data_IF_774071681836
#
_entry.id   IF_774071681836
#
_cell.length_a   1.000
_cell.length_b   1.000
_cell.length_c   1.000
_cell.angle_alpha   90.00
_cell.angle_beta   90.00
_cell.angle_gamma   90.00
#
_symmetry.space_group_name_H-M   'P 1'
#
loop_
_entity.id
_entity.type
_entity.pdbx_description
1 polymer ?
#
# COMPACT_ATOMS: atom_id res chain seq x y z
N UNK A 1 -17.02 -12.69 1.62
CA UNK A 1 -15.60 -12.90 1.88
C UNK A 1 -14.73 -13.18 2.67
N UNK A 2 -15.37 -12.87 4.46
CA UNK A 2 -14.40 -13.34 5.35
C UNK A 2 -14.44 -15.21 5.41
N UNK A 3 -15.04 -15.67 4.98
CA UNK A 3 -15.51 -16.57 5.49
C UNK A 3 -14.22 -17.87 3.99
N UNK A 4 -14.25 -17.35 3.14
CA UNK A 4 -13.14 -17.58 1.96
C UNK A 4 -11.42 -17.51 2.87
N UNK A 5 -11.58 -16.04 3.12
CA UNK A 5 -10.37 -15.55 3.47
C UNK A 5 -9.72 -16.94 4.97
N UNK A 6 -11.26 -17.14 5.37
CA UNK A 6 -10.68 -18.09 6.96
C UNK A 6 -10.56 -19.39 6.57
N UNK A 7 -11.31 -20.11 5.34
CA UNK A 7 -10.86 -21.07 4.95
C UNK A 7 -9.24 -21.00 4.25
N UNK A 8 -9.02 -20.26 3.21
CA UNK A 8 -7.64 -20.29 3.24
C UNK A 8 -6.23 -20.01 3.65
N UNK A 9 -6.87 -19.56 5.07
CA UNK A 9 -5.77 -19.40 6.02
C UNK A 9 -5.33 -20.88 6.55
N UNK A 10 -5.88 -21.75 6.33
CA UNK A 10 -5.85 -23.18 7.05
C UNK A 10 -5.11 -23.98 5.64
N UNK A 11 -5.07 -23.11 4.48
CA UNK A 11 -4.34 -23.75 3.59
C UNK A 11 -3.08 -23.41 2.90
N UNK A 12 -2.81 -22.37 3.91
CA UNK A 12 -1.52 -21.28 3.81
C UNK A 12 -0.34 -21.84 4.63
N UNK A 13 0.79 -22.65 4.32
CA UNK A 13 1.83 -22.78 4.98
C UNK A 13 2.33 -21.72 5.39
N UNK A 14 2.73 -21.83 6.73
CA UNK A 14 3.18 -20.32 7.62
C UNK A 14 4.80 -20.10 7.00
N UNK A 15 4.92 -18.67 7.17
CA UNK A 15 6.22 -18.36 6.64
C UNK A 15 7.49 -18.92 7.23
N UNK A 16 8.41 -19.36 6.53
CA UNK A 16 9.79 -20.40 6.66
C UNK A 16 10.42 -19.02 7.73
N UNK A 17 10.31 -17.72 7.53
CA UNK A 17 11.47 -16.94 8.54
C UNK A 17 10.59 -17.25 10.14
N UNK A 18 8.64 -17.50 10.19
CA UNK A 18 8.33 -17.40 11.37
C UNK A 18 8.58 -18.95 11.87
N UNK A 19 8.61 -19.93 11.21
CA UNK A 19 9.28 -21.08 11.72
C UNK A 19 10.74 -21.29 11.97
N UNK A 20 11.18 -20.75 11.16
CA UNK A 20 12.77 -20.61 11.74
C UNK A 20 13.17 -19.62 12.96
N UNK A 21 12.22 -18.74 12.89
CA UNK A 21 12.23 -18.18 14.74
C UNK A 21 11.82 -18.84 16.13
N UNK A 22 10.90 -19.81 15.67
CA UNK A 22 9.88 -20.45 16.88
C UNK A 22 11.01 -22.23 16.70
N UNK A 23 12.25 -21.71 15.93
CA UNK A 23 13.24 -22.77 16.34
C UNK A 23 13.27 -23.90 15.35
N UNK A 24 11.68 -23.96 14.48
CA UNK A 24 11.22 -25.67 13.99
C UNK A 24 11.76 -25.43 12.69
N UNK A 25 13.41 -25.28 12.14
CA UNK A 25 13.87 -25.32 10.91
C UNK A 25 13.66 -26.19 10.27
N UNK A 26 13.81 -27.75 10.68
CA UNK A 26 12.97 -28.70 9.53
C UNK A 26 11.53 -28.41 9.16
N UNK A 27 10.58 -27.96 9.30
CA UNK A 27 9.15 -27.26 8.77
C UNK A 27 9.35 -25.85 7.87
N UNK A 28 10.48 -25.01 8.76
CA UNK A 28 10.73 -24.35 7.81
C UNK A 28 11.21 -24.75 6.12
N UNK A 29 12.20 -25.44 6.45
CA UNK A 29 12.71 -26.35 5.45
C UNK A 29 11.81 -26.51 4.36
N UNK A 30 11.06 -27.24 4.42
CA UNK A 30 10.06 -27.97 3.90
C UNK A 30 8.76 -26.77 3.43
N UNK A 31 8.64 -26.03 3.99
CA UNK A 31 7.65 -24.83 3.32
C UNK A 31 8.29 -23.84 2.52
N UNK A 32 9.76 -23.68 2.58
CA UNK A 32 10.45 -23.15 1.70
C UNK A 32 10.59 -23.84 0.22
N UNK A 33 11.05 -25.40 0.28
CA UNK A 33 10.73 -25.99 -0.55
C UNK A 33 10.35 -25.98 -1.37
N UNK A 34 8.53 -26.33 -0.51
CA UNK A 34 7.39 -26.18 -1.25
C UNK A 34 7.26 -24.70 -2.12
N UNK A 35 7.47 -23.55 -1.59
CA UNK A 35 7.62 -22.49 -2.25
C UNK A 35 8.34 -22.02 -3.30
N UNK A 36 9.73 -22.70 -3.38
CA UNK A 36 10.65 -22.10 -4.28
C UNK A 36 10.28 -23.84 -5.14
N UNK A 37 9.29 -24.63 -5.09
CA UNK A 37 9.16 -25.83 -6.14
C UNK A 37 10.87 -26.63 -6.06
N UNK A 38 11.38 -26.68 -4.90
CA UNK A 38 12.73 -27.15 -5.11
C UNK A 38 12.60 -28.26 -4.25
N UNK A 39 13.52 -29.53 -4.12
CA UNK A 39 13.58 -29.95 -3.38
C UNK A 39 14.22 -29.44 -1.68
N UNK A 40 13.90 -30.25 -0.58
CA UNK A 40 14.85 -30.12 0.25
C UNK A 40 15.81 -29.24 0.49
N UNK A 41 16.89 -30.93 -0.03
CA UNK A 41 17.82 -30.54 0.12
C UNK A 41 19.04 -29.62 -0.73
N UNK A 42 18.49 -29.10 -1.73
CA UNK A 42 18.66 -28.18 -2.47
C UNK A 42 19.37 -27.25 -1.71
N UNK A 43 21.12 -27.57 -2.31
CA UNK A 43 21.45 -26.00 -1.92
C UNK A 43 21.39 -24.82 -2.16
N UNK A 44 20.64 -24.48 -2.90
CA UNK A 44 19.50 -23.00 -2.63
C UNK A 44 18.90 -22.78 -1.76
N UNK A 45 17.78 -24.38 -1.17
CA UNK A 45 16.91 -24.04 -0.06
C UNK A 45 17.68 -23.82 1.28
N UNK A 46 18.53 -24.86 1.34
CA UNK A 46 20.03 -24.68 2.49
C UNK A 46 20.03 -23.17 2.86
N UNK A 47 21.00 -22.88 1.93
CA UNK A 47 21.59 -21.39 1.88
C UNK A 47 20.53 -20.30 2.23
N UNK A 48 19.17 -20.67 2.24
CA UNK A 48 18.13 -19.47 1.82
C UNK A 48 17.80 -19.44 3.29
N UNK A 49 17.74 -20.69 4.31
CA UNK A 49 17.58 -20.62 5.07
C UNK A 49 18.52 -20.59 6.15
N UNK A 50 19.64 -20.58 6.01
CA UNK A 50 20.89 -20.20 6.41
C UNK A 50 21.08 -18.53 6.78
N UNK A 51 20.70 -18.29 5.54
CA UNK A 51 20.75 -16.12 5.22
C UNK A 51 19.88 -15.87 6.20
N UNK A 52 18.29 -17.12 6.27
CA UNK A 52 16.85 -16.33 6.88
C UNK A 52 17.36 -16.58 8.81
N UNK A 53 18.00 -17.65 8.95
CA UNK A 53 18.71 -17.93 10.47
C UNK A 53 19.80 -16.94 10.56
N UNK A 54 21.11 -16.27 10.04
CA UNK A 54 21.67 -15.50 9.85
C UNK A 54 21.39 -13.76 10.18
N UNK A 55 20.12 -13.45 9.50
CA UNK A 55 19.66 -12.57 9.42
C UNK A 55 18.71 -12.16 10.69
N UNK A 56 18.06 -13.34 11.27
CA UNK A 56 17.08 -13.39 12.74
C UNK A 56 18.81 -13.31 13.75
N UNK A 57 19.26 -13.97 14.07
CA UNK A 57 20.27 -13.93 15.04
C UNK A 57 20.50 -12.98 15.26
N UNK A 58 21.37 -11.77 14.12
CA UNK A 58 21.26 -10.25 13.98
C UNK A 58 20.58 -9.45 14.85
N UNK A 59 19.43 -9.87 14.32
CA UNK A 59 18.20 -9.01 14.61
C UNK A 59 18.03 -9.52 16.12
N UNK A 60 17.92 -10.86 16.71
CA UNK A 60 18.31 -10.67 18.14
C UNK A 60 19.24 -9.98 18.72
N UNK A 61 20.49 -10.71 18.55
CA UNK A 61 21.65 -9.45 18.94
C UNK A 61 21.14 -8.24 19.13
N UNK A 62 21.08 -7.62 17.88
CA UNK A 62 20.61 -5.99 17.79
C UNK A 62 19.64 -5.59 19.23
N UNK A 63 18.77 -7.05 18.95
CA UNK A 63 17.22 -6.20 20.01
C UNK A 63 16.85 -7.18 21.28
N UNK A 64 17.83 -8.17 22.08
CA UNK A 64 18.09 -8.80 22.97
C UNK A 64 18.28 -7.95 24.05
N UNK A 65 18.73 -7.10 24.21
CA UNK A 65 18.44 -6.08 25.47
C UNK A 65 17.72 -5.02 25.52
N UNK A 66 16.62 -4.77 24.41
CA UNK A 66 15.73 -3.78 24.54
C UNK A 66 14.02 -3.97 24.53
N UNK A 67 13.73 -4.23 25.93
CA UNK A 67 12.47 -4.25 25.78
C UNK A 67 11.25 -3.57 24.83
N UNK A 68 10.00 -3.97 24.84
CA UNK A 68 9.24 -3.40 23.79
C UNK A 68 9.20 -1.96 23.42
N UNK A 69 9.52 -1.17 24.74
CA UNK A 69 9.65 0.21 25.07
C UNK A 69 11.17 0.88 24.61
N UNK A 70 12.24 -0.09 24.78
CA UNK A 70 13.41 -0.35 23.84
C UNK A 70 13.48 -0.07 22.44
N UNK A 71 13.06 -0.85 21.72
CA UNK A 71 12.52 -1.18 20.29
C UNK A 71 12.10 0.07 19.75
N UNK A 72 10.91 0.60 20.31
CA UNK A 72 10.23 1.90 20.04
C UNK A 72 11.04 2.95 20.35
N UNK A 73 11.73 3.29 21.24
CA UNK A 73 13.12 3.81 21.37
C UNK A 73 14.17 3.85 20.19
N UNK A 74 15.00 2.83 19.78
CA UNK A 74 15.73 2.82 19.29
C UNK A 74 14.94 3.33 17.59
N UNK A 75 13.65 2.71 17.35
CA UNK A 75 13.10 3.47 15.87
C UNK A 75 13.26 5.17 15.97
N UNK A 76 12.92 5.58 16.76
CA UNK A 76 13.16 6.95 16.75
C UNK A 76 14.47 7.56 16.97
N UNK A 77 15.30 6.82 17.93
CA UNK A 77 16.74 7.83 18.27
C UNK A 77 17.68 7.31 17.21
N UNK A 78 17.62 6.32 16.52
CA UNK A 78 18.38 6.04 15.32
C UNK A 78 17.97 6.93 14.23
N UNK A 79 18.29 7.52 13.72
CA UNK A 79 18.47 8.94 12.42
C UNK A 79 17.92 8.36 11.68
N UNK A 80 18.76 7.09 11.16
CA UNK A 80 18.49 6.41 9.90
C UNK A 80 17.03 5.43 10.07
N UNK A 81 16.51 5.11 10.68
CA UNK A 81 15.23 4.70 11.31
C UNK A 81 14.15 5.60 11.66
N UNK A 82 14.55 6.66 12.00
CA UNK A 82 13.70 7.64 12.24
C UNK A 82 13.11 8.18 10.45
N UNK A 83 14.45 8.58 9.83
CA UNK A 83 14.35 8.91 8.64
C UNK A 83 13.29 7.62 7.72
N UNK A 84 13.30 6.61 7.79
CA UNK A 84 12.72 5.92 6.97
C UNK A 84 11.00 5.59 7.82
N UNK A 85 10.76 5.60 8.97
CA UNK A 85 9.61 5.93 9.61
C UNK A 85 9.00 7.32 9.17
N UNK A 86 9.24 8.37 9.28
CA UNK A 86 8.88 9.91 8.58
C UNK A 86 8.36 9.67 7.00
N UNK A 87 9.47 8.77 5.93
CA UNK A 87 9.18 8.90 4.73
C UNK A 87 7.92 7.89 4.47
N UNK A 88 7.61 6.56 5.33
CA UNK A 88 6.57 5.63 5.74
C UNK A 88 5.07 6.42 6.03
N UNK A 89 5.32 7.23 6.96
CA UNK A 89 4.32 8.30 7.40
C UNK A 89 3.86 9.14 6.57
N UNK A 90 4.59 10.02 6.12
CA UNK A 90 4.20 11.06 5.14
C UNK A 90 3.92 10.49 3.60
N UNK A 91 4.13 9.31 3.15
CA UNK A 91 3.59 8.57 2.07
C UNK A 91 2.20 7.96 2.10
N UNK A 92 1.98 7.39 3.67
CA UNK A 92 0.74 6.73 4.05
C UNK A 92 -0.72 7.91 4.05
N UNK A 93 0.24 9.31 4.84
CA UNK A 93 -0.76 10.12 5.31
C UNK A 93 -1.27 11.24 3.85
N UNK A 94 -0.30 11.17 2.83
CA UNK A 94 -0.64 11.89 1.44
C UNK A 94 -1.37 10.64 0.84
N UNK A 95 -1.27 9.48 1.06
CA UNK A 95 -2.27 8.81 0.24
C UNK A 95 -3.56 8.79 0.67
N UNK A 96 -3.76 9.14 1.95
CA UNK A 96 -5.30 9.12 2.37
C UNK A 96 -5.47 10.92 2.13
N UNK A 97 -4.85 11.48 2.18
CA UNK A 97 -5.02 12.91 1.88
C UNK A 97 -5.33 13.44 0.60
N UNK A 98 -4.94 12.64 -0.31
CA UNK A 98 -5.47 12.64 -1.60
C UNK A 98 -7.04 12.38 -1.91
N UNK A 99 -7.58 12.23 -0.99
CA UNK A 99 -9.13 11.48 -1.25
C UNK A 99 -9.31 10.80 -1.78
N UNK A 100 -8.75 9.35 -2.16
CA UNK A 100 -9.28 8.38 -3.08
C UNK A 100 -9.77 7.49 -2.28
N UNK A 101 -10.12 7.25 -1.14
CA UNK A 101 -10.69 6.39 -0.44
C UNK A 101 -12.39 7.42 -0.45
N UNK A 102 -12.89 8.58 -0.13
CA UNK A 102 -13.77 9.32 -0.18
C UNK A 102 -14.31 9.17 -2.16
N UNK A 103 -13.36 9.62 -3.11
CA UNK A 103 -13.95 9.80 -4.25
C UNK A 103 -14.48 8.31 -4.38
N UNK A 104 -13.70 7.18 -3.60
CA UNK A 104 -14.35 5.96 -4.60
C UNK A 104 -16.07 5.65 -3.63
N UNK A 105 -16.10 5.64 -2.30
CA UNK A 105 -17.35 6.03 -1.51
C UNK A 105 -18.22 6.67 -2.34
N UNK A 106 -17.96 8.10 -2.77
CA UNK A 106 -18.80 8.84 -3.12
C UNK A 106 -19.04 8.87 -4.83
N UNK A 107 -18.19 8.02 -5.40
CA UNK A 107 -18.52 7.97 -6.90
C UNK A 107 -19.86 7.90 -7.40
N UNK A 108 -20.31 7.09 -7.08
CA UNK A 108 -21.69 6.83 -7.38
C UNK A 108 -22.84 8.16 -7.13
N UNK A 109 -22.91 9.23 -5.98
CA UNK A 109 -23.46 9.75 -5.91
C UNK A 109 -22.77 11.35 -6.45
N UNK A 110 -22.06 11.54 -6.53
CA UNK A 110 -21.05 12.14 -7.44
C UNK A 110 -22.03 12.14 -8.74
N UNK A 111 -21.86 11.12 -9.72
CA UNK A 111 -22.63 10.55 -11.13
C UNK A 111 -23.89 10.77 -10.97
N UNK A 112 -24.79 10.21 -9.65
CA UNK A 112 -25.86 10.54 -9.56
C UNK A 112 -26.61 12.34 -9.83
N UNK A 113 -25.20 13.32 -9.30
CA UNK A 113 -25.65 14.90 -9.30
C UNK A 113 -25.38 15.16 -10.74
N UNK A 114 -24.64 14.54 -11.03
CA UNK A 114 -24.21 14.76 -12.76
C UNK A 114 -25.45 14.44 -13.83
N UNK A 115 -26.76 13.75 -13.39
CA UNK A 115 -27.73 13.76 -14.13
C UNK A 115 -28.21 12.19 -14.39
N UNK A 116 -26.86 10.77 -14.03
CA UNK A 116 -27.36 9.80 -14.40
C UNK A 116 -28.22 9.37 -13.44
N UNK A 117 -29.59 9.06 -13.33
CA UNK A 117 -30.50 8.93 -12.39
C UNK A 117 -31.01 7.05 -12.86
N UNK A 118 -30.64 6.38 -12.28
CA UNK A 118 -30.91 5.21 -12.17
C UNK A 118 -29.93 3.72 -11.48
N UNK A 119 -31.13 3.20 -10.72
CA UNK A 119 -30.50 2.68 -9.69
C UNK A 119 -29.49 1.18 -10.17
N UNK A 120 -30.06 0.70 -11.37
CA UNK A 120 -29.01 -0.15 -12.22
C UNK A 120 -28.18 0.38 -13.11
N UNK A 121 -28.02 1.51 -13.36
CA UNK A 121 -27.14 2.04 -13.98
C UNK A 121 -25.98 2.53 -12.92
N UNK A 122 -25.97 3.39 -11.34
CA UNK A 122 -25.33 3.00 -10.45
C UNK A 122 -24.28 1.91 -10.59
N UNK A 123 -25.24 0.65 -10.10
CA UNK A 123 -24.41 -0.35 -10.05
C UNK A 123 -23.50 -0.88 -11.43
N UNK A 124 -23.66 -0.78 -12.62
CA UNK A 124 -22.93 -0.64 -14.00
C UNK A 124 -21.82 0.43 -13.92
N UNK A 125 -22.13 1.77 -13.09
CA UNK A 125 -20.90 2.56 -13.12
C UNK A 125 -19.71 2.18 -12.22
N UNK A 126 -20.31 1.84 -10.69
CA UNK A 126 -19.12 1.21 -10.47
C UNK A 126 -18.50 0.18 -11.11
N UNK A 127 -18.97 -0.91 -11.16
CA UNK A 127 -18.26 -1.65 -11.80
C UNK A 127 -17.31 -1.29 -12.45
N UNK A 128 -17.81 -0.52 -13.80
CA UNK A 128 -16.49 -0.10 -15.08
C UNK A 128 -15.74 0.89 -14.13
N UNK A 129 -16.13 1.66 -13.20
CA UNK A 129 -15.30 2.32 -12.52
C UNK A 129 -13.95 1.55 -11.67
N UNK A 130 -14.62 0.35 -11.17
CA UNK A 130 -13.85 -0.43 -10.31
C UNK A 130 -12.68 -1.69 -11.77
N UNK A 131 -12.96 -1.65 -12.81
CA UNK A 131 -12.52 -1.98 -13.82
C UNK A 131 -11.53 -0.88 -14.52
N UNK A 132 -11.61 0.38 -14.54
CA UNK A 132 -10.92 1.35 -14.82
C UNK A 132 -9.60 1.38 -14.09
N UNK A 133 -10.25 1.84 -12.64
CA UNK A 133 -9.18 1.34 -11.24
C UNK A 133 -8.40 0.32 -11.33
N UNK A 134 -8.91 -0.89 -11.74
CA UNK A 134 -7.74 -2.34 -11.84
C UNK A 134 -6.78 -1.85 -12.92
N UNK A 135 -7.25 -1.76 -14.20
CA UNK A 135 -6.58 -1.40 -15.70
C UNK A 135 -5.19 -0.08 -14.76
N UNK A 136 -5.84 0.71 -14.72
CA UNK A 136 -4.89 1.80 -14.29
C UNK A 136 -3.77 1.50 -13.31
N UNK A 137 -4.18 0.82 -12.24
CA UNK A 137 -3.39 0.41 -11.14
C UNK A 137 -2.16 -0.56 -11.81
N UNK A 138 -2.60 -1.65 -12.58
CA UNK A 138 -2.19 -2.84 -13.28
C UNK A 138 -1.11 -1.82 -14.17
N UNK A 139 -1.16 -0.74 -14.92
CA UNK A 139 -0.18 -0.23 -15.68
C UNK A 139 0.56 0.26 -15.24
N UNK A 140 0.20 1.20 -14.22
CA UNK A 140 0.73 2.03 -13.22
C UNK A 140 2.26 1.00 -12.47
N UNK A 141 1.79 -0.05 -12.17
CA UNK A 141 2.55 -1.21 -11.02
C UNK A 141 3.31 -1.61 -12.21
N UNK A 142 3.17 -2.42 -13.45
CA UNK A 142 4.14 -2.85 -14.46
C UNK A 142 4.51 -1.93 -15.19
N UNK A 143 4.11 -0.70 -15.48
CA UNK A 143 5.33 0.01 -16.05
C UNK A 143 5.69 1.31 -15.34
N UNK A 144 5.30 1.71 -14.47
CA UNK A 144 5.58 3.13 -14.36
C UNK A 144 6.71 2.86 -12.74
N UNK A 145 6.41 1.38 -12.03
CA UNK A 145 7.45 0.97 -11.04
C UNK A 145 8.41 0.27 -12.05
N UNK A 146 8.58 -0.16 -12.90
CA UNK A 146 9.54 -0.96 -13.00
C UNK A 146 10.33 -0.43 -14.42
N UNK A 147 10.01 0.50 -14.83
CA UNK A 147 10.56 1.63 -15.73
C UNK A 147 10.89 3.09 -14.89
N UNK A 148 10.30 3.60 -14.43
CA UNK A 148 10.97 5.00 -13.57
C UNK A 148 11.67 4.83 -12.00
N UNK A 149 11.38 3.61 -11.49
CA UNK A 149 11.72 3.15 -10.20
C UNK A 149 10.92 3.85 -9.21
N UNK A 150 10.85 3.13 -8.10
CA UNK A 150 10.25 3.23 -6.95
C UNK A 150 9.39 4.42 -6.31
N UNK A 151 10.81 4.80 -6.16
CA UNK A 151 11.02 6.52 -5.51
C UNK A 151 10.51 7.32 -6.54
N UNK A 152 11.20 7.41 -7.58
CA UNK A 152 10.43 8.80 -8.73
C UNK A 152 8.96 8.20 -9.57
N UNK A 153 8.97 7.16 -9.37
CA UNK A 153 6.88 6.98 -9.70
C UNK A 153 6.14 7.66 -8.46
N UNK A 154 6.78 7.61 -7.18
CA UNK A 154 6.02 8.11 -6.25
C UNK A 154 6.03 9.39 -5.99
N UNK A 155 6.69 10.18 -6.27
CA UNK A 155 7.28 11.57 -6.58
C UNK A 155 6.36 12.16 -7.88
N UNK A 156 6.36 11.51 -9.41
CA UNK A 156 5.29 11.67 -10.41
C UNK A 156 4.14 11.49 -10.11
N UNK A 157 3.38 10.58 -8.66
CA UNK A 157 2.44 10.58 -8.93
C UNK A 157 2.13 11.62 -7.53
N UNK A 158 2.61 12.21 -7.14
CA UNK A 158 2.64 13.37 -6.22
C UNK A 158 2.78 14.13 -6.54
N UNK A 159 3.28 14.85 -7.42
CA UNK A 159 3.51 15.96 -8.07
C UNK A 159 2.41 15.72 -9.15
N UNK A 160 1.22 15.15 -9.82
CA UNK A 160 0.55 14.92 -10.94
C UNK A 160 -0.84 15.37 -9.40
N UNK A 161 -1.07 14.50 -8.63
CA UNK A 161 -1.99 14.51 -7.87
C UNK A 161 -2.13 16.07 -7.55
N UNK A 162 -1.22 17.02 -7.03
CA UNK A 162 -0.80 18.56 -6.31
C UNK A 162 -0.85 19.25 -7.53
N UNK A 163 -0.53 18.91 -9.13
CA UNK A 163 -1.37 19.82 -10.12
C UNK A 163 -2.70 20.38 -10.58
N UNK A 164 -3.78 19.51 -10.38
CA UNK A 164 -4.74 20.26 -10.61
C UNK A 164 -5.25 21.50 -9.02
N UNK A 165 -4.70 21.11 -8.01
CA UNK A 165 -5.18 22.09 -6.82
C UNK A 165 -4.62 23.39 -6.87
N UNK A 166 -3.07 23.32 -7.71
CA UNK A 166 -2.59 24.91 -8.12
C UNK A 166 -3.77 25.65 -9.06
N UNK A 167 -4.23 24.94 -10.18
CA UNK A 167 -5.11 25.93 -11.16
C UNK A 167 -6.06 26.27 -10.66
N UNK A 168 -6.85 25.55 -9.46
CA UNK A 168 -8.15 25.94 -8.51
C UNK A 168 -7.84 27.17 -7.71
N UNK A 169 -6.21 27.64 -6.88
CA UNK A 169 -6.30 29.03 -6.34
C UNK A 169 -5.98 30.28 -7.65
N UNK A 170 -5.74 29.89 -8.73
CA UNK A 170 -6.40 31.63 -9.07
C UNK A 170 -7.74 32.00 -9.02
N UNK A 171 -7.47 33.14 -8.20
CA UNK A 171 -8.78 33.91 -7.87
C UNK A 171 -9.56 33.96 -8.64
N UNK A 172 -10.85 33.67 -8.27
CA UNK A 172 -12.16 34.26 -9.25
C UNK A 172 -12.12 35.36 -9.12
N UNK A 173 -12.46 36.31 -9.26
CA UNK A 173 -12.58 37.98 -9.57
C UNK A 173 -14.08 37.79 -9.46
N UNK A 174 -14.74 38.36 -8.12
CA UNK A 174 -16.04 38.25 -7.72
C UNK A 174 -16.26 39.23 -8.19
N UNK A 175 -17.15 39.44 -9.55
CA UNK A 175 -17.97 40.48 -9.71
C UNK A 175 -19.05 41.02 -9.63
N UNK A 176 -19.32 42.35 -8.57
CA UNK A 176 -19.85 42.28 -7.84
C UNK A 176 -21.68 42.37 -7.95
N UNK A 177 -22.61 41.91 -7.45
CA UNK A 177 -24.38 41.71 -7.98
C UNK A 177 -24.61 42.72 -8.70
N UNK A 178 -25.06 43.12 -9.88
CA UNK A 178 -25.81 44.05 -10.32
C UNK A 178 -26.96 44.60 -9.92
N UNK A 179 -27.48 45.74 -9.20
CA UNK A 179 -28.78 46.50 -8.99
C UNK A 179 -29.51 46.39 -9.89
N UNK A 180 -30.55 46.24 -9.69
CA UNK A 180 -31.92 46.34 -10.67
C UNK A 180 -32.23 47.59 -10.32
N UNK A 181 -32.49 48.42 -11.11
CA UNK A 181 -33.15 49.87 -11.03
C UNK A 181 -34.70 49.27 -11.09
N UNK A 182 -35.51 49.68 -9.77
CA UNK A 182 -36.49 49.75 -9.83
C UNK A 182 -37.60 50.59 -11.20
N UNK A 183 -38.82 50.07 -11.55
CA UNK A 183 -40.13 50.92 -11.81
C UNK A 183 -41.05 50.41 -10.72
#
# INVERSE_FOLDING_TARGET
MAGIIFVLMFAQSESPRFLVKQGKSHEATHALARLRQQPAGSEYVVREIYAIQAALDHELEATSSLGWAGKLREMFLVKSNLYRVYMATMVQLLSQWSGAGSVTLYAVDLFKLLGIRGAQQGLLITAVFGIVKLISALVCALFLVDVVGRKRALLTGITLQAAPSRTSSSPHRTSPPAVAPLP
#
